data_IF_540343685690
#
_entry.id   IF_540343685690
#
_cell.length_a   1.000
_cell.length_b   1.000
_cell.length_c   1.000
_cell.angle_alpha   90.00
_cell.angle_beta   90.00
_cell.angle_gamma   90.00
#
_symmetry.space_group_name_H-M   'P 1'
#
loop_
_entity.id
_entity.type
_entity.pdbx_description
1 polymer ?
#
# COMPACT_ATOMS: atom_id res chain seq x y z
N UNK A 1 4.13 26.82 -11.55
CA UNK A 1 4.05 26.08 -12.33
C UNK A 1 5.39 24.68 -12.22
N UNK A 2 4.59 23.41 -11.52
CA UNK A 2 5.24 22.45 -10.32
C UNK A 2 6.65 21.96 -11.19
N UNK A 3 6.98 21.14 -10.44
CA UNK A 3 8.27 20.57 -11.07
C UNK A 3 7.91 19.62 -12.16
N UNK A 4 6.91 18.79 -11.75
CA UNK A 4 6.21 17.57 -12.52
C UNK A 4 5.97 18.16 -14.09
N UNK A 5 5.57 19.32 -14.15
CA UNK A 5 4.66 19.78 -15.80
C UNK A 5 5.93 20.54 -16.34
N UNK A 6 7.03 20.66 -15.82
CA UNK A 6 8.40 21.02 -16.44
C UNK A 6 9.43 19.74 -16.69
N UNK A 7 9.05 18.61 -16.33
CA UNK A 7 10.16 17.61 -16.40
C UNK A 7 10.39 17.27 -18.10
N UNK A 8 10.51 17.05 -18.99
CA UNK A 8 10.94 16.67 -20.13
C UNK A 8 10.63 15.09 -20.01
N UNK A 9 10.79 14.47 -19.21
CA UNK A 9 11.14 12.84 -19.04
C UNK A 9 9.55 12.28 -18.65
N UNK A 10 8.49 13.25 -18.38
CA UNK A 10 7.24 12.76 -17.92
C UNK A 10 6.47 12.16 -19.07
N UNK A 11 5.83 11.81 -19.15
CA UNK A 11 4.72 11.79 -20.24
C UNK A 11 3.65 12.49 -20.54
N UNK A 12 3.21 13.34 -21.39
CA UNK A 12 2.35 14.46 -21.92
C UNK A 12 0.94 13.95 -21.15
N UNK A 13 0.64 13.03 -21.04
CA UNK A 13 -0.75 12.49 -20.51
C UNK A 13 -1.10 12.60 -19.17
N UNK A 14 0.34 11.88 -18.76
CA UNK A 14 0.74 12.06 -16.76
C UNK A 14 0.32 13.89 -16.59
N UNK A 15 0.75 14.51 -17.43
CA UNK A 15 1.14 15.77 -17.09
C UNK A 15 -0.31 16.76 -17.13
N UNK A 16 -0.95 16.26 -18.45
CA UNK A 16 -2.33 16.46 -18.56
C UNK A 16 -3.16 16.61 -16.99
N UNK A 17 -3.03 15.56 -16.52
CA UNK A 17 -3.79 15.03 -15.13
C UNK A 17 -3.09 15.90 -14.00
N UNK A 18 -2.40 15.85 -13.91
CA UNK A 18 -1.46 15.97 -12.59
C UNK A 18 -0.29 16.69 -13.15
N UNK A 19 -0.26 18.09 -14.26
CA UNK A 19 0.85 19.00 -14.02
C UNK A 19 0.72 19.57 -12.81
N UNK A 20 -0.46 20.05 -12.37
CA UNK A 20 -1.09 21.17 -11.64
C UNK A 20 -1.18 20.23 -10.03
N UNK A 21 -0.99 19.56 -10.26
CA UNK A 21 -0.99 18.49 -8.97
C UNK A 21 0.23 18.43 -7.94
N UNK A 22 -0.17 18.48 -6.74
CA UNK A 22 1.54 18.55 -5.84
C UNK A 22 1.41 19.13 -4.46
N UNK A 23 1.35 18.60 -3.62
CA UNK A 23 1.27 19.16 -2.02
C UNK A 23 3.06 19.67 -1.94
N UNK A 24 2.61 21.55 -1.51
CA UNK A 24 3.62 22.24 -1.01
C UNK A 24 4.60 21.37 -0.20
N UNK A 25 6.23 21.44 -0.02
CA UNK A 25 7.10 20.85 0.82
C UNK A 25 6.73 21.10 1.95
N UNK A 26 6.11 19.79 2.93
CA UNK A 26 5.45 20.47 4.37
C UNK A 26 7.20 20.35 4.93
N UNK A 27 7.22 21.38 6.62
CA UNK A 27 8.23 21.27 7.17
C UNK A 27 8.17 19.90 8.67
N UNK A 28 9.41 19.73 8.73
CA UNK A 28 9.67 18.68 10.01
C UNK A 28 7.97 19.30 10.80
N UNK A 29 7.82 18.52 11.86
CA UNK A 29 7.08 18.23 13.24
C UNK A 29 7.66 17.76 14.15
N UNK A 30 7.69 17.96 15.56
CA UNK A 30 8.55 17.37 16.59
C UNK A 30 7.92 15.94 17.06
N UNK A 31 6.81 15.92 17.31
CA UNK A 31 5.89 14.57 17.39
C UNK A 31 4.11 14.44 16.73
N UNK A 32 3.76 13.07 16.65
CA UNK A 32 2.82 12.56 16.31
C UNK A 32 1.85 13.25 16.66
N UNK A 33 2.18 13.90 17.92
CA UNK A 33 0.48 14.50 18.33
C UNK A 33 0.71 15.78 17.93
N UNK A 34 1.31 16.51 17.56
CA UNK A 34 1.26 17.66 16.85
C UNK A 34 1.11 17.24 15.18
N UNK A 35 1.47 16.43 14.75
CA UNK A 35 0.95 16.13 13.33
C UNK A 35 -0.30 15.91 13.01
N UNK A 36 -1.37 15.25 14.43
CA UNK A 36 -2.53 15.01 14.62
C UNK A 36 -3.50 16.15 15.00
N UNK A 37 -2.87 17.07 15.54
CA UNK A 37 -3.47 18.52 16.14
C UNK A 37 -3.39 19.30 14.76
N UNK A 38 -2.30 19.08 13.90
CA UNK A 38 -2.88 19.98 12.28
C UNK A 38 -3.70 19.26 11.58
N UNK A 39 -3.74 17.93 11.64
CA UNK A 39 -4.67 17.28 10.56
C UNK A 39 -6.15 17.57 10.89
N UNK A 40 -6.62 18.38 12.37
CA UNK A 40 -7.82 18.76 12.73
C UNK A 40 -7.91 20.30 12.20
N UNK A 41 -6.94 20.65 11.85
CA UNK A 41 -7.20 22.67 10.86
C UNK A 41 -8.16 22.00 10.02
N UNK A 42 -8.72 23.20 9.74
CA UNK A 42 -9.65 23.59 8.53
C UNK A 42 -9.08 23.37 7.25
N UNK A 43 -7.68 23.97 7.20
CA UNK A 43 -7.01 23.32 5.98
C UNK A 43 -6.43 22.46 6.05
N UNK A 44 -5.98 21.60 6.65
CA UNK A 44 -5.45 20.12 6.75
C UNK A 44 -6.84 19.34 6.40
N UNK A 45 -7.75 19.50 6.56
CA UNK A 45 -9.18 18.66 6.44
C UNK A 45 -9.49 19.07 5.31
N UNK A 46 -9.42 20.92 4.53
CA UNK A 46 -10.07 20.73 3.57
C UNK A 46 -9.03 20.37 2.11
N UNK A 47 -7.84 20.42 2.49
CA UNK A 47 -6.60 20.03 1.83
C UNK A 47 -6.64 17.87 1.27
N UNK A 48 -7.16 17.06 2.34
CA UNK A 48 -7.32 16.11 2.41
C UNK A 48 -8.87 15.59 1.32
N UNK A 49 -9.83 16.54 1.85
CA UNK A 49 -11.02 16.51 1.06
C UNK A 49 -11.04 17.07 -0.68
N UNK A 50 -10.07 17.59 -0.90
CA UNK A 50 -9.91 18.57 -2.45
C UNK A 50 -9.06 16.92 -3.05
N UNK A 51 -7.78 16.56 -2.09
CA UNK A 51 -6.86 15.26 -2.76
C UNK A 51 -8.37 13.86 -3.09
N UNK A 52 -8.97 14.01 -2.14
CA UNK A 52 -9.61 12.86 -2.00
C UNK A 52 -11.05 12.68 -3.08
N UNK A 53 -11.34 14.25 -3.71
CA UNK A 53 -11.93 14.75 -4.86
C UNK A 53 -11.59 14.12 -6.11
N UNK A 54 -10.04 14.96 -6.24
CA UNK A 54 -9.43 15.01 -7.24
C UNK A 54 -8.92 13.23 -7.77
N UNK A 55 -8.70 12.67 -6.72
CA UNK A 55 -8.77 11.07 -7.37
C UNK A 55 -9.79 10.36 -7.54
N UNK A 56 -10.72 10.52 -7.17
CA UNK A 56 -12.02 10.48 -7.18
C UNK A 56 -12.43 10.48 -8.81
N UNK A 57 -12.19 11.58 -9.24
CA UNK A 57 -12.50 12.59 -10.66
C UNK A 57 -11.73 12.01 -11.42
N UNK A 58 -10.51 10.88 -11.09
CA UNK A 58 -9.49 10.58 -12.32
C UNK A 58 -10.07 9.56 -12.78
N UNK A 59 -10.82 9.05 -12.02
CA UNK A 59 -11.24 7.25 -12.64
C UNK A 59 -12.52 7.79 -13.35
N UNK A 60 -12.60 6.56 -14.54
CA UNK A 60 -13.70 6.43 -15.22
C UNK A 60 -13.88 4.86 -15.60
N UNK A 61 -15.11 4.72 -16.33
CA UNK A 61 -15.32 3.10 -16.73
C UNK A 61 -14.23 3.50 -18.24
N UNK A 62 -14.16 4.01 -18.65
CA UNK A 62 -12.97 4.27 -20.12
C UNK A 62 -11.30 3.70 -19.43
N UNK A 63 -11.09 4.54 -18.58
CA UNK A 63 -10.11 3.29 -18.06
C UNK A 63 -9.82 2.63 -16.97
N UNK A 64 -10.96 2.01 -15.85
CA UNK A 64 -11.19 1.11 -15.34
C UNK A 64 -12.69 0.55 -15.49
N UNK A 65 -12.73 -0.52 -16.99
CA UNK A 65 -14.33 -1.42 -17.19
C UNK A 65 -14.83 -2.00 -15.67
N UNK A 66 -16.11 -1.59 -15.79
CA UNK A 66 -16.57 -2.81 -14.55
C UNK A 66 -17.24 -3.60 -14.85
N UNK A 67 -17.65 -3.64 -16.28
CA UNK A 67 -18.35 -4.67 -17.18
C UNK A 67 -17.73 -6.50 -16.58
N UNK A 68 -18.54 -6.73 -16.22
CA UNK A 68 -18.14 -8.16 -16.14
C UNK A 68 -17.11 -8.55 -14.44
N UNK A 69 -17.20 -7.22 -13.75
CA UNK A 69 -16.42 -7.18 -12.41
C UNK A 69 -17.77 -7.60 -11.77
N UNK A 70 -17.75 -8.37 -10.50
CA UNK A 70 -18.02 -8.42 -9.14
C UNK A 70 -17.39 -7.89 -8.17
N UNK A 71 -17.85 -7.23 -7.10
CA UNK A 71 -17.43 -6.65 -5.88
C UNK A 71 -18.01 -6.93 -4.97
N UNK A 72 -17.83 -7.39 -3.80
CA UNK A 72 -17.92 -7.65 -2.68
C UNK A 72 -17.41 -7.43 -1.50
N UNK A 73 -17.96 -6.89 -0.09
CA UNK A 73 -17.14 -6.35 1.41
C UNK A 73 -17.21 -7.84 1.59
N UNK A 74 -16.31 -7.98 2.31
CA UNK A 74 -15.95 -9.21 3.30
C UNK A 74 -15.48 -8.35 4.77
N UNK A 75 -15.52 -9.05 5.28
CA UNK A 75 -14.59 -8.89 6.88
C UNK A 75 -14.40 -9.37 7.43
N UNK A 76 -13.45 -9.33 8.54
CA UNK A 76 -12.57 -10.34 9.67
C UNK A 76 -12.24 -9.75 10.95
N UNK A 77 -11.95 -10.67 11.17
CA UNK A 77 -11.55 -10.26 12.87
C UNK A 77 -10.09 -10.14 12.66
N UNK A 78 -9.63 -8.73 12.82
CA UNK A 78 -8.02 -8.97 13.14
C UNK A 78 -7.39 -9.00 14.29
N UNK A 79 -6.36 -9.57 14.10
CA UNK A 79 -5.25 -10.49 15.20
C UNK A 79 -3.87 -9.32 16.07
N UNK A 80 -4.08 -8.98 17.16
CA UNK A 80 -3.97 -9.43 18.38
C UNK A 80 -5.23 -8.69 18.67
N UNK A 81 -5.53 -7.16 18.14
CA UNK A 81 -6.40 -6.21 18.98
C UNK A 81 -7.78 -6.82 19.05
N UNK A 82 -8.45 -7.74 18.04
CA UNK A 82 -9.74 -8.17 18.15
C UNK A 82 -10.64 -6.97 16.94
N UNK A 83 -9.94 -6.53 16.38
CA UNK A 83 -10.56 -4.86 15.55
C UNK A 83 -11.61 -6.03 14.54
N UNK A 84 -12.53 -5.42 14.20
CA UNK A 84 -12.88 -5.76 12.23
C UNK A 84 -12.04 -4.94 11.34
N UNK A 85 -12.10 -5.15 10.18
CA UNK A 85 -11.12 -4.89 9.07
C UNK A 85 -11.75 -5.61 7.71
N UNK A 86 -11.94 -4.91 7.33
CA UNK A 86 -12.61 -4.90 5.85
C UNK A 86 -11.76 -5.38 4.39
N UNK A 87 -12.17 -5.88 3.38
CA UNK A 87 -11.96 -6.57 2.22
C UNK A 87 -12.53 -6.45 1.14
N UNK A 88 -12.47 -5.36 0.31
CA UNK A 88 -12.65 -4.99 -0.66
C UNK A 88 -12.33 -6.43 -2.06
N UNK A 89 -13.48 -7.28 -2.44
CA UNK A 89 -13.13 -8.24 -2.94
C UNK A 89 -13.58 -8.15 -4.38
N UNK A 90 -12.82 -8.19 -5.24
CA UNK A 90 -13.03 -7.73 -6.82
C UNK A 90 -12.45 -9.22 -7.59
N UNK A 91 -13.29 -9.45 -8.03
CA UNK A 91 -13.31 -10.30 -9.21
C UNK A 91 -14.18 -10.87 -10.56
N UNK A 92 -13.54 -11.62 -11.54
CA UNK A 92 -14.55 -11.54 -12.44
C UNK A 92 -15.74 -12.47 -12.55
N UNK A 93 -16.91 -11.91 -12.90
CA UNK A 93 -18.38 -12.82 -13.07
C UNK A 93 -17.96 -13.90 -13.71
N UNK A 94 -19.14 -15.14 -12.88
CA UNK A 94 -18.81 -16.44 -13.57
C UNK A 94 -17.67 -16.98 -13.57
N UNK A 95 -16.75 -16.54 -13.28
CA UNK A 95 -15.62 -17.18 -13.03
C UNK A 95 -15.38 -18.38 -11.74
N UNK A 96 -15.09 -19.47 -12.02
CA UNK A 96 -14.37 -20.72 -10.88
C UNK A 96 -13.32 -20.45 -10.10
N UNK A 97 -12.43 -21.13 -9.55
CA UNK A 97 -11.41 -21.27 -8.94
C UNK A 97 -10.48 -20.26 -9.67
N UNK A 98 -9.88 -18.95 -9.19
CA UNK A 98 -8.71 -18.12 -9.77
C UNK A 98 -7.69 -18.73 -8.62
N UNK A 99 -6.70 -18.05 -9.37
CA UNK A 99 -5.54 -16.86 -8.00
C UNK A 99 -5.82 -16.13 -7.89
N UNK A 100 -5.40 -15.54 -6.82
CA UNK A 100 -5.35 -14.26 -5.84
C UNK A 100 -4.25 -13.47 -5.81
N UNK A 101 -4.51 -12.19 -5.98
CA UNK A 101 -3.94 -11.03 -5.17
C UNK A 101 -4.47 -10.17 -4.13
N UNK A 102 -3.47 -10.59 -3.53
CA UNK A 102 -3.92 -10.07 -2.60
C UNK A 102 -3.03 -8.68 -1.91
N UNK A 103 -4.31 -7.45 -2.42
CA UNK A 103 -3.68 -6.23 -2.15
C UNK A 103 -3.48 -4.99 -0.98
N UNK A 104 -2.77 -4.73 -0.84
CA UNK A 104 -2.69 -3.26 0.36
C UNK A 104 -2.33 -2.11 -0.29
N UNK A 105 -3.09 -1.40 -0.34
CA UNK A 105 -3.28 0.17 -0.81
C UNK A 105 -2.05 1.12 -0.19
N UNK A 106 -2.05 2.12 -1.07
CA UNK A 106 -0.38 2.86 -0.82
C UNK A 106 -1.17 4.25 0.52
N UNK A 107 -1.18 5.09 0.60
CA UNK A 107 -1.23 6.48 1.14
C UNK A 107 -0.28 6.31 2.27
N UNK A 108 1.22 6.01 2.43
CA UNK A 108 2.11 6.04 2.95
C UNK A 108 2.06 5.17 4.87
N UNK A 109 0.81 4.30 4.67
CA UNK A 109 0.28 3.58 5.72
C UNK A 109 -0.61 4.35 6.53
N UNK A 110 -0.70 5.86 6.26
CA UNK A 110 -1.16 6.58 7.22
C UNK A 110 -2.94 7.52 6.51
N UNK A 111 -3.08 7.10 5.19
CA UNK A 111 -4.17 7.56 4.97
C UNK A 111 -4.98 6.95 3.79
N UNK A 112 -6.04 7.46 3.00
CA UNK A 112 -6.74 6.72 1.65
C UNK A 112 -7.46 5.33 2.21
N UNK A 113 -8.43 5.12 1.46
CA UNK A 113 -8.79 3.39 1.48
C UNK A 113 -8.88 2.35 0.32
N UNK A 114 -8.95 1.08 0.47
CA UNK A 114 -8.98 0.24 -0.29
C UNK A 114 -10.64 0.79 -1.34
N UNK A 115 -11.37 1.04 -0.65
CA UNK A 115 -12.61 1.54 -1.12
C UNK A 115 -12.42 2.89 -1.68
N UNK A 116 -11.87 3.39 -2.01
CA UNK A 116 -11.51 5.19 -2.73
C UNK A 116 -11.52 4.23 -4.27
N UNK A 117 -12.17 5.49 -5.43
CA UNK A 117 -12.60 5.13 -6.70
C UNK A 117 -11.41 4.40 -7.06
N UNK A 118 -10.45 5.30 -6.83
CA UNK A 118 -8.84 5.27 -7.48
C UNK A 118 -8.41 3.51 -7.32
N UNK A 119 -8.65 3.22 -6.46
CA UNK A 119 -8.55 1.58 -5.86
C UNK A 119 -9.08 0.70 -6.34
N UNK A 120 -10.41 0.88 -6.36
CA UNK A 120 -11.51 0.16 -6.68
C UNK A 120 -11.14 -0.27 -8.12
N UNK A 121 -11.33 0.87 -8.79
CA UNK A 121 -10.85 1.09 -10.53
C UNK A 121 -9.39 0.26 -10.95
N UNK A 122 -8.65 0.79 -10.17
CA UNK A 122 -7.38 -0.24 -9.76
C UNK A 122 -7.26 -2.12 -9.67
N UNK A 123 -8.33 -2.23 -8.68
CA UNK A 123 -8.39 -3.78 -8.38
C UNK A 123 -9.26 -4.27 -9.35
N UNK A 124 -9.86 -3.20 -10.34
CA UNK A 124 -11.00 -3.90 -11.59
C UNK A 124 -10.07 -4.31 -12.88
N UNK A 125 -9.24 -3.55 -13.03
CA UNK A 125 -8.06 -3.44 -14.21
C UNK A 125 -7.41 -5.11 -13.74
N UNK A 126 -6.81 -5.02 -12.68
CA UNK A 126 -5.95 -6.31 -12.26
C UNK A 126 -6.96 -7.22 -12.59
N UNK A 127 -8.12 -7.52 -11.61
CA UNK A 127 -8.91 -8.88 -11.93
C UNK A 127 -9.78 -9.20 -13.25
N UNK A 128 -10.16 -8.24 -14.34
CA UNK A 128 -10.23 -8.43 -15.68
C UNK A 128 -8.89 -9.17 -16.44
N UNK A 129 -8.08 -9.14 -15.66
CA UNK A 129 -6.96 -10.21 -16.24
C UNK A 129 -7.14 -11.67 -15.56
N UNK A 130 -8.05 -12.11 -15.17
CA UNK A 130 -8.60 -13.37 -14.94
C UNK A 130 -8.19 -13.99 -13.62
N UNK A 131 -7.73 -13.30 -12.60
CA UNK A 131 -7.39 -12.86 -11.13
C UNK A 131 -8.44 -13.02 -9.91
N UNK A 132 -8.61 -13.52 -8.99
CA UNK A 132 -9.19 -12.62 -7.76
C UNK A 132 -8.46 -11.38 -7.38
N UNK A 133 -9.28 -10.63 -6.54
CA UNK A 133 -8.11 -9.26 -5.74
C UNK A 133 -8.97 -9.13 -4.77
N UNK A 134 -8.37 -9.30 -3.90
CA UNK A 134 -8.42 -8.84 -2.12
C UNK A 134 -8.19 -7.79 -1.69
N UNK A 135 -8.56 -6.65 -1.79
CA UNK A 135 -7.66 -5.63 -0.97
C UNK A 135 -8.21 -5.10 -0.13
N UNK A 136 -7.34 -5.85 0.98
CA UNK A 136 -7.20 -4.96 2.19
C UNK A 136 -7.37 -3.84 2.79
N UNK A 137 -8.38 -3.38 3.56
CA UNK A 137 -8.49 -1.96 4.00
C UNK A 137 -8.40 -2.05 5.48
N UNK A 138 -6.90 -1.88 5.84
CA UNK A 138 -6.25 -2.00 7.21
C UNK A 138 -6.43 -0.34 8.04
N UNK A 139 -6.04 -0.24 9.08
CA UNK A 139 -5.84 0.71 10.03
C UNK A 139 -4.91 1.58 9.68
N UNK A 140 -5.15 2.54 8.95
CA UNK A 140 -4.13 3.84 8.72
C UNK A 140 -3.50 4.23 10.31
N UNK A 141 -2.16 5.27 10.18
CA UNK A 141 -1.75 5.11 11.21
C UNK A 141 -2.08 6.86 11.40
N UNK A 142 -2.90 7.67 10.14
CA UNK A 142 -2.84 9.21 10.32
C UNK A 142 -4.71 9.24 10.64
N UNK A 143 -5.16 9.00 9.52
CA UNK A 143 -6.48 9.44 9.14
C UNK A 143 -7.49 7.96 8.88
N UNK A 144 -8.49 7.95 9.62
CA UNK A 144 -9.39 6.69 8.98
C UNK A 144 -9.36 6.14 7.71
N UNK A 145 -9.54 5.03 7.64
CA UNK A 145 -9.67 4.30 6.28
C UNK A 145 -11.60 3.96 6.41
N UNK A 146 -11.75 2.79 6.23
CA UNK A 146 -12.94 1.97 6.48
C UNK A 146 -13.12 1.54 7.63
N UNK A 147 -11.90 1.17 8.14
CA UNK A 147 -11.63 1.17 9.73
C UNK A 147 -11.64 2.59 10.58
N UNK A 148 -12.36 3.00 11.17
CA UNK A 148 -12.28 3.88 11.91
C UNK A 148 -11.46 3.74 13.10
N UNK A 149 -10.87 2.84 13.52
CA UNK A 149 -9.23 3.07 14.19
C UNK A 149 -8.21 3.40 13.65
N UNK A 150 -7.51 4.63 14.20
CA UNK A 150 -6.23 5.31 14.08
C UNK A 150 -5.34 4.30 14.51
N UNK A 151 -4.03 3.58 14.14
CA UNK A 151 -2.69 3.51 15.29
C UNK A 151 -1.98 3.06 14.29
N UNK A 152 -0.60 3.45 15.04
CA UNK A 152 1.00 3.48 14.31
C UNK A 152 1.02 1.90 14.61
N UNK A 153 2.33 1.29 13.28
CA UNK A 153 2.94 0.29 13.64
C UNK A 153 2.98 -0.05 14.87
N UNK A 154 3.06 -1.83 15.14
CA UNK A 154 2.12 -2.40 14.09
C UNK A 154 1.10 -2.66 13.64
N UNK A 155 -0.06 -1.92 13.76
CA UNK A 155 -0.99 -2.44 13.96
C UNK A 155 -1.92 -2.41 11.93
N UNK A 156 -1.92 -1.42 11.55
CA UNK A 156 -1.69 -1.89 10.43
C UNK A 156 -1.15 -3.14 9.45
N UNK A 157 -0.10 -3.41 9.90
CA UNK A 157 0.84 -4.53 9.44
C UNK A 157 -0.04 -5.59 10.08
N UNK A 158 0.02 -5.57 11.64
CA UNK A 158 -1.08 -7.09 12.29
C UNK A 158 -2.64 -7.18 11.06
N UNK A 159 -3.36 -6.47 10.98
CA UNK A 159 -4.36 -6.08 9.95
C UNK A 159 -4.04 -6.76 8.53
N UNK A 160 -2.91 -6.55 7.60
CA UNK A 160 -2.94 -6.95 6.88
C UNK A 160 -2.14 -8.51 6.66
N UNK A 161 -1.54 -9.21 7.67
CA UNK A 161 -1.08 -10.20 8.12
C UNK A 161 -2.30 -11.19 8.53
N UNK A 162 -3.25 -10.84 9.36
CA UNK A 162 -4.49 -11.05 9.80
C UNK A 162 -5.54 -11.63 8.21
N UNK A 163 -5.47 -10.46 7.93
CA UNK A 163 -6.35 -10.59 6.30
C UNK A 163 -6.08 -11.31 5.59
N UNK A 164 -4.97 -11.86 4.98
CA UNK A 164 -4.08 -12.53 4.56
C UNK A 164 -4.58 -14.00 4.94
N UNK A 165 -3.94 -14.66 6.41
CA UNK A 165 -4.56 -15.80 6.76
C UNK A 165 -6.32 -16.35 6.99
N UNK A 166 -7.02 -14.89 6.78
CA UNK A 166 -8.23 -14.88 6.48
C UNK A 166 -8.63 -16.01 4.77
N UNK A 167 -8.01 -15.02 4.43
CA UNK A 167 -8.49 -15.26 2.75
C UNK A 167 -7.88 -16.14 2.22
N UNK A 168 -6.59 -16.93 2.81
CA UNK A 168 -6.04 -18.60 2.70
C UNK A 168 -6.98 -19.03 3.23
N UNK A 169 -7.91 -19.01 4.26
CA UNK A 169 -8.15 -19.86 4.90
C UNK A 169 -10.12 -20.25 4.78
N UNK A 170 -10.61 -18.95 3.69
CA UNK A 170 -11.55 -19.11 3.17
C UNK A 170 -11.65 -19.78 1.58
N UNK A 171 -10.13 -20.04 1.01
CA UNK A 171 -10.20 -20.01 0.03
C UNK A 171 -11.35 -20.80 -1.13
N UNK A 172 -11.99 -21.50 -0.44
CA UNK A 172 -13.15 -22.39 -1.01
C UNK A 172 -14.58 -21.20 -1.13
N UNK A 173 -14.52 -20.81 0.03
CA UNK A 173 -15.90 -20.02 -0.04
C UNK A 173 -15.98 -18.38 -1.23
N UNK A 174 -14.64 -17.94 -0.91
CA UNK A 174 -13.79 -16.94 -2.23
C UNK A 174 -14.05 -17.68 -3.59
N UNK A 175 -13.55 -18.77 -3.56
CA UNK A 175 -13.80 -19.25 -5.11
C UNK A 175 -11.94 -18.85 -5.75
N UNK A 176 -10.89 -18.84 -4.41
CA UNK A 176 -9.98 -18.89 -5.09
C UNK A 176 -9.13 -20.16 -4.63
N UNK A 177 -7.85 -20.06 -5.34
CA UNK A 177 -6.77 -21.16 -5.47
C UNK A 177 -6.00 -20.83 -4.19
N UNK A 178 -5.63 -21.52 -2.80
CA UNK A 178 -4.64 -21.25 -1.64
C UNK A 178 -3.26 -21.34 -2.02
N UNK A 179 -2.93 -22.13 -2.72
CA UNK A 179 -1.54 -22.29 -3.24
C UNK A 179 -0.99 -21.35 -4.36
N UNK A 180 -2.08 -20.46 -4.50
CA UNK A 180 -1.67 -19.13 -5.82
C UNK A 180 -2.24 -17.92 -5.37
N UNK A 181 -1.50 -17.31 -4.06
CA UNK A 181 -1.58 -16.30 -3.56
C UNK A 181 -0.34 -15.17 -3.77
N UNK A 182 -0.67 -14.63 -4.10
CA UNK A 182 0.56 -13.18 -4.65
C UNK A 182 0.13 -12.06 -3.18
N UNK A 183 0.83 -11.59 -2.59
CA UNK A 183 1.22 -10.06 -2.09
C UNK A 183 1.60 -9.06 -3.20
N UNK A 184 0.25 -8.16 -3.05
CA UNK A 184 1.09 -6.65 -3.88
C UNK A 184 0.33 -5.66 -3.33
N UNK A 185 0.98 -4.32 -3.45
CA UNK A 185 0.73 -3.11 -3.22
C UNK A 185 1.53 -1.93 -3.72
N UNK A 186 1.41 -0.72 -3.52
CA UNK A 186 2.13 0.20 -4.05
C UNK A 186 2.58 1.20 -2.68
N UNK A 187 3.45 1.94 -3.17
CA UNK A 187 4.21 2.89 -2.25
C UNK A 187 3.72 2.14 -0.63
N UNK A 188 3.07 3.39 0.19
CA UNK A 188 3.10 2.22 1.43
C UNK A 188 1.96 0.91 1.71
N UNK A 189 1.44 0.82 0.30
CA UNK A 189 0.82 -0.83 0.07
C UNK A 189 2.37 -1.57 -0.14
N UNK A 190 3.09 -1.07 -0.77
CA UNK A 190 4.26 -2.09 -1.68
C UNK A 190 5.43 -1.94 0.08
N UNK A 191 5.51 -1.24 1.00
CA UNK A 191 6.17 -1.25 2.05
C UNK A 191 5.50 -2.43 2.96
N UNK A 192 4.08 -2.50 3.17
CA UNK A 192 3.15 -3.33 3.69
C UNK A 192 3.19 -4.99 2.95
N UNK A 193 3.29 -4.79 1.63
CA UNK A 193 3.58 -5.76 0.96
C UNK A 193 4.98 -6.50 1.41
N UNK A 194 6.22 -5.86 1.14
CA UNK A 194 7.60 -6.56 2.13
C UNK A 194 7.32 -7.14 3.12
N UNK A 195 6.74 -6.06 4.15
CA UNK A 195 6.79 -6.35 5.34
C UNK A 195 5.95 -7.70 6.03
N UNK A 196 4.57 -7.84 5.54
CA UNK A 196 4.17 -8.99 5.35
C UNK A 196 4.48 -10.08 5.15
N UNK A 197 5.85 -9.93 3.87
CA UNK A 197 6.50 -11.55 3.74
C UNK A 197 7.22 -11.31 4.95
N UNK A 198 8.30 -10.90 5.22
CA UNK A 198 9.15 -10.55 6.11
C UNK A 198 8.21 -10.39 7.27
N UNK A 199 7.47 -10.38 8.16
CA UNK A 199 6.66 -11.00 9.11
C UNK A 199 6.11 -12.79 8.89
N UNK A 200 5.79 -13.10 7.71
CA UNK A 200 5.28 -14.24 7.36
C UNK A 200 6.74 -15.17 7.74
N UNK A 201 7.46 -14.53 6.60
CA UNK A 201 9.07 -15.43 7.00
C UNK A 201 9.10 -15.69 8.37
N UNK A 202 9.41 -14.62 9.10
CA UNK A 202 9.37 -14.66 10.82
C UNK A 202 9.05 -15.72 11.46
N UNK A 203 7.28 -15.81 11.40
CA UNK A 203 6.34 -16.32 12.18
C UNK A 203 6.46 -18.00 11.43
N UNK A 204 7.34 -18.52 10.13
CA UNK A 204 7.15 -19.89 9.50
C UNK A 204 5.97 -19.56 9.13
N UNK A 205 5.58 -18.70 8.34
CA UNK A 205 4.10 -18.76 7.69
C UNK A 205 4.39 -18.63 6.39
N UNK A 206 5.61 -18.34 5.52
CA UNK A 206 6.05 -18.07 4.09
C UNK A 206 4.88 -18.80 2.95
N UNK A 207 4.74 -19.85 3.47
CA UNK A 207 4.33 -21.01 2.96
C UNK A 207 2.91 -20.12 2.34
N UNK A 208 2.13 -19.43 2.60
CA UNK A 208 1.05 -19.03 2.72
C UNK A 208 0.82 -17.76 1.36
N UNK A 209 1.80 -17.54 0.41
CA UNK A 209 2.19 -16.66 -0.33
C UNK A 209 3.11 -17.91 -1.73
N UNK A 210 2.89 -17.07 -2.59
CA UNK A 210 3.67 -17.74 -4.00
C UNK A 210 5.24 -16.60 -4.33
N UNK A 211 4.76 -15.26 -3.94
CA UNK A 211 5.47 -14.00 -4.39
C UNK A 211 4.73 -12.73 -3.51
N UNK A 212 6.08 -11.26 -4.06
CA UNK A 212 5.44 -10.46 -3.73
C UNK A 212 5.77 -9.52 -4.70
N UNK A 213 4.92 -8.39 -5.19
CA UNK A 213 4.82 -7.68 -6.30
C UNK A 213 4.97 -6.05 -5.66
N UNK A 214 5.48 -5.74 -4.86
CA UNK A 214 5.96 -4.11 -4.56
C UNK A 214 5.80 -3.34 -5.27
N UNK A 215 4.91 -2.47 -6.30
CA UNK A 215 5.16 -1.21 -7.13
C UNK A 215 5.50 0.30 -6.13
N UNK A 216 6.47 0.97 -6.59
CA UNK A 216 6.87 2.27 -6.30
C UNK A 216 7.19 1.77 -4.51
N UNK A 217 8.12 1.41 -3.90
CA UNK A 217 7.81 0.65 -2.68
C UNK A 217 8.58 2.11 -1.81
N UNK A 218 7.38 2.44 -0.75
CA UNK A 218 7.98 3.91 0.36
C UNK A 218 8.58 3.35 1.71
N UNK A 219 10.01 2.84 1.58
CA UNK A 219 10.29 1.82 2.19
C UNK A 219 11.56 2.51 3.63
N UNK A 220 12.02 3.50 3.05
CA UNK A 220 13.06 4.63 3.35
C UNK A 220 13.03 4.55 4.93
N UNK A 221 11.59 5.63 5.12
CA UNK A 221 11.75 6.00 6.42
C UNK A 221 12.41 7.60 6.67
N UNK A 222 12.80 7.72 5.70
CA UNK A 222 14.09 9.30 6.08
C UNK A 222 14.21 9.52 4.25
N UNK A 223 13.67 10.92 3.85
CA UNK A 223 14.17 11.40 2.84
C UNK A 223 14.34 12.71 3.04
N UNK A 224 15.52 13.04 2.78
CA UNK A 224 16.48 12.30 1.12
C UNK A 224 17.25 11.72 1.50
N UNK A 225 17.48 10.79 1.33
CA UNK A 225 18.46 9.57 1.74
C UNK A 225 19.78 9.62 0.85
N UNK A 226 20.73 9.60 1.28
CA UNK A 226 22.02 9.68 1.22
C UNK A 226 22.81 9.04 -0.39
N UNK A 227 22.17 7.13 0.26
CA UNK A 227 22.50 6.93 -1.05
C UNK A 227 21.31 6.44 -1.97
N UNK A 228 20.50 7.45 -2.12
CA UNK A 228 19.62 7.46 -3.03
C UNK A 228 19.42 8.45 -3.91
N UNK A 229 20.00 9.03 -4.78
CA UNK A 229 20.41 10.52 -5.46
C UNK A 229 18.88 10.81 -6.12
N UNK A 230 17.79 9.77 -6.81
CA UNK A 230 16.16 10.19 -6.89
C UNK A 230 15.26 10.94 -5.44
N UNK A 231 15.59 10.44 -4.35
CA UNK A 231 15.03 10.58 -3.17
C UNK A 231 15.30 12.40 -3.20
N UNK A 232 16.28 12.88 -3.72
CA UNK A 232 16.47 14.78 -3.73
C UNK A 232 16.67 14.89 -5.12
N UNK A 233 16.66 14.11 -6.43
CA UNK A 233 16.42 14.60 -8.25
C UNK A 233 15.41 14.68 -8.31
N UNK A 234 14.36 14.15 -7.89
CA UNK A 234 12.75 13.76 -8.01
C UNK A 234 12.37 14.13 -6.91
N UNK A 235 12.44 14.52 -6.07
CA UNK A 235 11.46 15.23 -4.60
C UNK A 235 10.70 16.41 -5.31
N UNK A 236 9.36 16.58 -4.84
CA UNK A 236 8.26 17.73 -5.32
C UNK A 236 8.02 17.41 -6.70
N UNK A 237 8.42 16.17 -7.50
CA UNK A 237 7.37 15.72 -8.33
C UNK A 237 6.46 14.77 -7.83
N UNK A 238 4.83 14.85 -7.98
CA UNK A 238 3.96 14.54 -7.56
C UNK A 238 3.69 14.24 -5.85
N UNK A 239 4.88 14.09 -5.63
CA UNK A 239 4.84 13.83 -3.94
C UNK A 239 6.12 14.78 -3.50
N UNK A 240 5.75 15.10 -1.63
CA UNK A 240 7.06 15.90 -1.34
C UNK A 240 6.41 14.98 -0.01
N UNK A 241 8.23 14.43 0.37
CA UNK A 241 8.03 13.64 1.42
C UNK A 241 9.50 13.99 2.06
N UNK A 242 10.31 14.48 1.59
CA UNK A 242 11.64 15.56 2.37
C UNK A 242 11.39 15.61 3.82
N UNK A 243 10.36 15.91 4.36
CA UNK A 243 10.18 15.77 5.82
C UNK A 243 9.96 14.31 6.24
N UNK A 244 9.67 14.87 7.42
CA UNK A 244 9.47 13.57 9.17
C UNK A 244 7.94 13.00 9.21
N UNK A 245 7.06 13.65 8.64
CA UNK A 245 5.56 13.49 9.06
C UNK A 245 5.33 12.22 8.96
N UNK A 246 5.51 11.42 8.09
CA UNK A 246 5.14 10.11 7.35
C UNK A 246 5.73 9.52 8.59
N UNK A 247 6.84 8.88 8.69
CA UNK A 247 7.13 8.70 9.46
C UNK A 247 6.85 8.83 11.26
N UNK A 248 6.45 10.34 11.46
CA UNK A 248 6.01 10.44 13.09
C UNK A 248 4.54 9.75 12.76
N UNK A 249 3.69 10.04 11.96
CA UNK A 249 2.81 9.49 11.93
C UNK A 249 2.52 7.91 12.16
N UNK A 250 3.39 6.97 11.36
CA UNK A 250 3.49 5.35 11.29
C UNK A 250 4.66 5.00 12.64
N UNK A 251 5.28 5.71 13.06
CA UNK A 251 5.83 5.31 14.75
C UNK A 251 6.96 5.54 14.41
N UNK A 252 7.60 6.65 14.89
CA UNK A 252 9.25 7.26 14.96
C UNK A 252 10.14 6.38 15.59
N UNK A 253 9.26 5.50 16.75
CA UNK A 253 10.65 5.08 17.39
C UNK A 253 10.78 3.28 16.61
N UNK A 254 9.64 3.01 15.81
CA UNK A 254 10.13 1.63 15.11
C UNK A 254 11.03 2.04 13.90
N UNK A 255 11.33 3.30 13.57
CA UNK A 255 12.44 4.24 12.56
C UNK A 255 13.67 3.81 13.49
N UNK A 256 13.50 4.53 14.65
CA UNK A 256 15.00 4.92 15.26
C UNK A 256 15.47 3.38 15.45
N UNK A 257 14.72 2.03 15.89
CA UNK A 257 15.44 0.89 16.03
C UNK A 257 15.56 -0.05 14.68
N UNK A 258 15.51 0.93 13.64
CA UNK A 258 15.34 0.32 12.71
C UNK A 258 14.92 -0.73 12.12
N UNK A 259 13.48 -0.90 12.80
CA UNK A 259 12.86 -2.50 12.55
C UNK A 259 12.07 -2.19 11.05
N UNK A 260 12.65 -3.29 10.31
CA UNK A 260 12.40 -3.95 9.14
C UNK A 260 11.21 -4.51 8.87
N UNK A 261 10.66 -4.36 9.64
CA UNK A 261 8.86 -4.79 9.24
C UNK A 261 7.95 -3.41 9.27
N UNK A 262 8.56 -2.38 10.03
CA UNK A 262 8.02 -1.18 9.52
C UNK A 262 8.86 -0.11 8.45
N UNK A 263 10.32 -0.27 8.38
CA UNK A 263 10.60 0.24 7.12
C UNK A 263 11.44 -0.74 6.29
N UNK A 264 11.23 -1.76 5.85
CA UNK A 264 11.84 -2.79 5.03
C UNK A 264 12.59 -2.53 3.78
N UNK A 265 13.79 -0.87 4.17
CA UNK A 265 15.39 -0.55 3.63
C UNK A 265 15.90 -1.03 4.61
N UNK A 266 15.40 -1.85 5.78
CA UNK A 266 16.79 -1.72 6.73
C UNK A 266 16.72 -3.21 6.81
N UNK A 267 15.89 -3.99 5.82
CA UNK A 267 15.94 -5.51 6.14
C UNK A 267 17.60 -6.14 5.83
N UNK A 268 17.96 -7.48 6.32
CA UNK A 268 19.09 -7.68 6.22
C UNK A 268 19.40 -8.44 5.10
N UNK A 269 19.86 -9.83 4.80
CA UNK A 269 20.34 -10.74 3.85
C UNK A 269 19.55 -11.70 4.72
N UNK A 270 20.02 -11.78 6.27
CA UNK A 270 18.79 -12.98 7.20
C UNK A 270 17.94 -12.92 7.14
N UNK A 271 17.43 -11.74 6.94
CA UNK A 271 15.50 -11.51 7.31
C UNK A 271 15.07 -11.97 5.61
N UNK A 272 15.70 -12.05 4.99
CA UNK A 272 15.23 -12.47 3.54
C UNK A 272 15.56 -14.34 3.56
N UNK A 273 16.19 -14.86 4.29
CA UNK A 273 16.56 -16.42 4.14
C UNK A 273 15.51 -16.47 4.34
N UNK A 274 14.53 -17.66 3.58
CA UNK A 274 13.96 -18.49 3.83
C UNK A 274 13.64 -19.38 5.09
N UNK A 275 12.96 -19.69 6.71
CA UNK A 275 13.47 -20.43 7.57
C UNK A 275 13.55 -21.61 7.35
N UNK A 276 14.77 -22.78 7.34
CA UNK A 276 14.66 -23.59 7.22
C UNK A 276 13.56 -24.70 7.21
N UNK A 277 12.81 -24.98 6.63
CA UNK A 277 11.73 -26.22 6.57
C UNK A 277 10.17 -26.30 5.41
N UNK A 278 10.35 -25.26 4.42
CA UNK A 278 9.76 -24.65 3.48
C UNK A 278 10.27 -24.98 2.54
N UNK A 279 9.93 -26.32 1.55
CA UNK A 279 10.10 -26.63 0.16
C UNK A 279 8.87 -26.08 -0.78
N UNK A 280 9.47 -25.68 -1.40
CA UNK A 280 8.94 -25.21 -2.91
C UNK A 280 7.78 -24.04 -3.37
N UNK A 281 8.44 -22.53 -3.81
CA UNK A 281 8.48 -21.48 -4.88
C UNK A 281 9.43 -21.41 -5.73
N UNK A 282 9.03 -20.77 -6.65
CA UNK A 282 10.40 -20.03 -7.10
C UNK A 282 10.46 -19.04 -6.51
N UNK A 283 11.94 -18.22 -7.04
CA UNK A 283 12.33 -17.05 -6.04
C UNK A 283 11.57 -16.05 -6.05
N UNK A 284 11.41 -15.53 -4.83
CA UNK A 284 10.85 -14.03 -4.93
C UNK A 284 11.23 -12.84 -5.95
N UNK A 285 10.41 -12.70 -6.66
CA UNK A 285 10.82 -12.11 -8.10
C UNK A 285 10.58 -10.83 -7.31
N UNK A 286 11.57 -10.00 -6.67
CA UNK A 286 11.54 -8.81 -6.73
C UNK A 286 11.41 -7.85 -7.97
N UNK A 287 10.82 -7.81 -8.92
CA UNK A 287 11.07 -7.38 -9.98
C UNK A 287 11.27 -5.77 -9.92
N UNK A 288 12.43 -5.72 -9.83
CA UNK A 288 13.37 -4.41 -10.05
C UNK A 288 12.99 -4.32 -11.66
N UNK A 289 11.86 -3.52 -11.96
CA UNK A 289 11.75 -2.83 -12.87
C UNK A 289 12.62 -2.11 -12.95
N UNK A 290 12.87 -0.85 -13.90
CA UNK A 290 13.44 0.06 -14.11
C UNK A 290 12.93 1.41 -13.07
N UNK A 291 13.58 1.78 -12.34
CA UNK A 291 13.29 2.23 -10.97
C UNK A 291 12.04 3.33 -10.99
N UNK A 292 10.68 2.96 -11.21
CA UNK A 292 9.70 3.48 -10.55
C UNK A 292 10.13 4.07 -9.33
N UNK A 293 11.10 5.00 -9.05
CA UNK A 293 11.32 5.79 -7.84
C UNK A 293 10.90 6.95 -8.96
N UNK A 294 9.25 7.03 -8.35
CA UNK A 294 8.35 8.17 -8.88
C UNK A 294 8.17 8.46 -10.52
N UNK A 295 7.85 7.77 -10.79
CA UNK A 295 6.58 8.28 -12.31
C UNK A 295 4.81 7.47 -11.39
#
# INVERSE_FOLDING_TARGET
MTKLLNDHRIDPRIKAVFGEYGAPAASDLLTREELIEFMHTPEAQAAVAADAQFFAEAVCEASAPSSGIIYETKTFISQPDGNEIKIQYIRPEGAGVLPCVYYMHGGGMATLSAFDPNYRGWGSIIAAQGVAVAMVDFRNSLLPSSAPEIAPFPAGLNDCVSGLKWVHAHAEELQIDPDRITLAGESGGGNLALATALKLNRDGDIGLINGVYSLCPFIAGQWPHPDHPSSHNNEGIFISIGNNRLTLAYGIEAFERKDPLAWPIFASEDDLKVSNGVQKGPPIGVEEGPPFQII
#
